data_IF_922996301708
#
_entry.id   IF_922996301708
#
_cell.length_a   1.000
_cell.length_b   1.000
_cell.length_c   1.000
_cell.angle_alpha   90.00
_cell.angle_beta   90.00
_cell.angle_gamma   90.00
#
_symmetry.space_group_name_H-M   'P 1'
#
loop_
_entity.id
_entity.type
_entity.pdbx_description
1 polymer ?
#
# COMPACT_ATOMS: atom_id res chain seq x y z
N UNK A 1 -15.10 -5.96 12.06
CA UNK A 1 -15.15 -4.49 12.69
C UNK A 1 -15.50 -3.75 11.67
N UNK A 2 -16.02 -2.58 11.45
CA UNK A 2 -16.48 -1.25 10.78
C UNK A 2 -15.54 -0.43 10.77
N UNK A 3 -14.53 -0.85 9.59
CA UNK A 3 -13.57 0.49 9.86
C UNK A 3 -13.72 1.69 9.55
N UNK A 4 -13.14 2.38 9.88
CA UNK A 4 -13.39 4.25 9.96
C UNK A 4 -11.99 5.01 9.44
N UNK A 5 -12.57 6.16 9.15
CA UNK A 5 -11.32 6.80 8.16
C UNK A 5 -9.64 7.33 9.02
N UNK A 6 -9.58 7.09 10.37
CA UNK A 6 -8.47 7.15 11.23
C UNK A 6 -7.44 5.48 11.07
N UNK A 7 -8.37 4.13 10.84
CA UNK A 7 -7.86 3.35 10.89
C UNK A 7 -7.47 3.11 9.21
N UNK A 8 -8.06 3.36 8.22
CA UNK A 8 -7.78 3.84 7.01
C UNK A 8 -6.56 4.17 6.65
N UNK A 9 -6.47 5.40 7.27
CA UNK A 9 -5.03 6.61 7.24
C UNK A 9 -4.07 5.93 7.62
N UNK A 10 -4.05 5.28 8.88
CA UNK A 10 -2.95 4.83 9.82
C UNK A 10 -2.59 3.00 9.21
N UNK A 11 -3.46 2.76 8.91
CA UNK A 11 -3.05 1.37 8.21
C UNK A 11 -2.90 1.28 6.63
N UNK A 12 -2.69 2.60 5.78
CA UNK A 12 -2.45 3.15 4.43
C UNK A 12 -0.91 2.60 4.10
N UNK A 13 0.25 2.39 4.63
CA UNK A 13 1.28 1.80 4.25
C UNK A 13 1.22 0.27 4.38
N UNK A 14 0.73 -0.22 5.18
CA UNK A 14 0.50 -1.73 5.53
C UNK A 14 -0.36 -1.95 4.13
N UNK A 15 -1.21 -1.46 3.68
CA UNK A 15 -1.94 -1.58 2.28
C UNK A 15 -1.22 -1.85 1.44
N UNK A 16 -0.53 -0.79 1.33
CA UNK A 16 0.18 -0.81 0.35
C UNK A 16 1.48 -1.82 -0.45
N UNK A 17 2.34 -2.07 1.09
CA UNK A 17 3.30 -2.88 1.41
C UNK A 17 2.69 -4.57 1.40
N UNK A 18 1.20 -4.64 1.12
CA UNK A 18 0.29 -6.05 1.25
C UNK A 18 0.86 -6.85 2.48
N UNK A 19 0.63 -5.89 3.56
CA UNK A 19 1.47 -6.78 4.82
C UNK A 19 -0.15 -6.93 5.52
N UNK A 20 -1.10 -6.75 5.19
CA UNK A 20 -2.95 -6.41 5.76
C UNK A 20 -3.03 -8.55 5.54
N UNK A 21 -3.82 -8.71 6.84
CA UNK A 21 -5.11 -10.14 6.70
C UNK A 21 -5.72 -9.69 5.69
N UNK A 22 -5.86 -11.29 4.87
CA UNK A 22 -7.26 -11.20 4.13
C UNK A 22 -8.68 -10.23 4.36
N UNK A 23 -9.04 -10.66 5.86
CA UNK A 23 -9.98 -9.87 6.42
C UNK A 23 -9.99 -8.98 6.82
N UNK A 24 -8.69 -8.05 6.47
CA UNK A 24 -8.73 -6.62 7.02
C UNK A 24 -8.28 -6.15 6.18
N UNK A 25 -7.97 -6.75 5.11
CA UNK A 25 -8.23 -6.02 3.38
C UNK A 25 -9.46 -6.20 2.66
N UNK A 26 -10.52 -6.90 3.44
CA UNK A 26 -11.50 -6.77 2.92
C UNK A 26 -12.01 -5.66 3.35
N UNK A 27 -12.10 -5.64 4.84
CA UNK A 27 -12.93 -4.31 5.40
C UNK A 27 -12.23 -3.12 4.96
N UNK A 28 -10.91 -2.94 4.90
CA UNK A 28 -10.15 -1.60 4.35
C UNK A 28 -10.70 -1.33 2.55
N UNK A 29 -10.83 -2.37 2.08
CA UNK A 29 -11.73 -2.14 0.75
C UNK A 29 -12.47 -1.49 0.97
N UNK A 30 -13.60 -2.25 1.69
CA UNK A 30 -15.34 -1.95 1.59
C UNK A 30 -15.92 -0.04 2.33
N UNK A 31 -14.67 0.11 3.15
CA UNK A 31 -14.52 1.42 3.28
C UNK A 31 -13.98 2.17 2.14
N UNK A 32 -13.11 2.13 1.92
CA UNK A 32 -12.55 2.96 0.76
C UNK A 32 -13.53 3.35 -0.47
N UNK A 33 -14.40 2.25 -0.95
CA UNK A 33 -15.07 2.08 -1.89
C UNK A 33 -16.71 2.69 -1.65
N UNK A 34 -16.85 3.02 -0.23
CA UNK A 34 -17.74 3.78 0.61
C UNK A 34 -17.48 5.07 1.02
N UNK A 35 -15.71 5.70 0.79
CA UNK A 35 -15.62 7.02 1.70
C UNK A 35 -15.22 7.62 0.41
N UNK A 36 -16.11 9.02 0.31
CA UNK A 36 -15.79 10.29 -0.43
C UNK A 36 -14.29 10.28 -0.34
N UNK A 37 -13.49 10.73 1.31
CA UNK A 37 -12.23 10.98 1.59
C UNK A 37 -11.32 10.15 1.11
N UNK A 38 -11.19 8.64 1.89
CA UNK A 38 -10.59 7.64 1.51
C UNK A 38 -10.13 7.43 0.62
N UNK A 39 -11.15 7.55 -0.41
CA UNK A 39 -10.60 7.01 -1.83
C UNK A 39 -10.41 7.62 -2.54
N UNK A 40 -9.99 8.66 -2.59
CA UNK A 40 -8.60 9.67 -3.26
C UNK A 40 -7.81 9.75 -2.88
N UNK A 41 -7.69 9.24 -1.48
CA UNK A 41 -6.28 9.02 -0.72
C UNK A 41 -5.36 8.24 -0.72
N UNK A 42 -6.06 6.82 -1.09
CA UNK A 42 -5.73 6.01 -1.29
C UNK A 42 -5.30 5.73 -2.59
N UNK A 43 -6.18 6.03 -3.62
CA UNK A 43 -5.73 5.85 -5.55
C UNK A 43 -4.40 6.95 -5.39
N UNK A 44 -4.57 7.94 -4.42
CA UNK A 44 -3.24 8.71 -4.73
C UNK A 44 -1.86 8.01 -4.21
N UNK A 45 -2.08 7.35 -2.86
CA UNK A 45 -0.80 6.84 -2.46
C UNK A 45 -0.19 5.41 -3.25
N UNK A 46 -1.40 4.72 -3.69
CA UNK A 46 -1.36 3.48 -4.31
C UNK A 46 -0.51 3.49 -5.42
N UNK A 47 -1.33 4.91 -6.18
CA UNK A 47 -0.46 5.05 -7.90
C UNK A 47 0.76 5.64 -7.22
N UNK A 48 1.22 6.65 -6.28
CA UNK A 48 2.75 6.81 -6.24
C UNK A 48 3.60 5.80 -6.15
N UNK A 49 3.33 4.67 -5.54
CA UNK A 49 4.19 4.27 -4.89
C UNK A 49 4.50 2.85 -5.95
N UNK A 50 2.88 2.20 -6.88
CA UNK A 50 3.05 1.52 -8.51
C UNK A 50 3.95 3.11 -9.76
N UNK A 51 4.25 3.59 -9.37
CA UNK A 51 5.01 4.48 -10.22
C UNK A 51 6.53 4.53 -9.68
N UNK A 52 6.88 4.36 -8.43
CA UNK A 52 8.07 4.24 -7.97
C UNK A 52 8.72 2.86 -8.40
N UNK A 53 7.90 1.92 -8.11
CA UNK A 53 7.91 0.40 -8.67
C UNK A 53 8.49 0.54 -10.03
N UNK A 54 8.28 1.36 -10.93
CA UNK A 54 8.36 1.12 -12.11
C UNK A 54 9.28 2.12 -13.03
N UNK A 55 10.16 2.20 -11.82
CA UNK A 55 11.75 3.24 -12.01
C UNK A 55 12.95 2.26 -12.59
N UNK A 56 13.55 2.61 -13.27
CA UNK A 56 14.69 2.02 -14.02
C UNK A 56 15.25 0.95 -12.80
N UNK A 57 15.18 0.17 -12.96
CA UNK A 57 16.02 -1.18 -11.83
C UNK A 57 17.62 -0.21 -11.78
N UNK A 58 18.07 -0.45 -10.59
CA UNK A 58 19.54 0.19 -10.22
C UNK A 58 20.68 -1.50 -10.90
N UNK A 59 21.78 -1.06 -12.01
CA UNK A 59 22.45 -2.26 -12.15
C UNK A 59 23.71 -2.42 -10.54
N UNK A 60 23.06 -4.21 -10.64
CA UNK A 60 23.64 -4.57 -9.59
C UNK A 60 25.07 -4.33 -9.26
N UNK A 61 25.54 -3.77 -7.75
CA UNK A 61 26.75 -3.16 -7.59
C UNK A 61 27.79 -4.79 -7.46
N UNK A 62 28.98 -4.77 -8.09
CA UNK A 62 29.73 -5.83 -8.52
C UNK A 62 30.45 -6.58 -7.29
N UNK A 63 30.18 -5.78 -5.96
CA UNK A 63 30.52 -6.52 -4.81
C UNK A 63 29.19 -6.88 -3.78
N UNK A 64 27.91 -7.00 -4.43
CA UNK A 64 26.83 -7.66 -4.02
C UNK A 64 27.32 -9.15 -3.09
N UNK A 65 27.82 -9.31 -1.75
CA UNK A 65 28.12 -10.40 -1.29
C UNK A 65 26.74 -11.16 -1.19
N UNK A 66 25.95 -11.95 -2.13
CA UNK A 66 25.16 -12.96 -1.50
C UNK A 66 25.67 -13.85 -0.74
N UNK A 67 25.16 -13.87 0.88
CA UNK A 67 25.39 -14.61 1.71
C UNK A 67 24.14 -15.24 2.12
N UNK A 68 23.88 -16.14 1.40
CA UNK A 68 22.76 -17.42 1.48
C UNK A 68 23.18 -17.89 2.91
#
# INVERSE_FOLDING_TARGET
MTWNCEQVEGSLSDYVDRLLGAAEHSGFEAHVAGCARCAPLVKSVSGLVAGLHHLEPLPTPPRLIYNI
#
